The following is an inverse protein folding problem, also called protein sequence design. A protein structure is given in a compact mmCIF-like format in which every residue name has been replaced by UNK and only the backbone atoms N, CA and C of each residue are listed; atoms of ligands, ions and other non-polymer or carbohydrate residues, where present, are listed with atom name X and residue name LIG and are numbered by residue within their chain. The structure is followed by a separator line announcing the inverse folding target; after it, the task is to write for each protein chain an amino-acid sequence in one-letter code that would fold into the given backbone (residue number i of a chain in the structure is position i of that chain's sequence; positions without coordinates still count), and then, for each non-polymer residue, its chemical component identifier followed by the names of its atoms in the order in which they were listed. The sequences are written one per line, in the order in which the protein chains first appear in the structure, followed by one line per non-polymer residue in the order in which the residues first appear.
data_IF_631592587634
#
_entry.id   IF_631592587634
#
_cell.length_a   1.000
_cell.length_b   1.000
_cell.length_c   1.000
_cell.angle_alpha   90.00
_cell.angle_beta   90.00
_cell.angle_gamma   90.00
#
_symmetry.space_group_name_H-M   'P 1'
#
loop_
_entity.id
_entity.type
_entity.pdbx_description
1 polymer ?
#
# COMPACT_ATOMS: atom_id res chain seq x y z
N UNK A 1 19.27 10.01 -20.93
CA UNK A 1 20.86 9.74 -21.03
C UNK A 1 21.48 10.51 -21.13
N UNK A 2 21.65 11.00 -23.48
CA UNK A 2 22.99 12.06 -23.25
C UNK A 2 22.45 13.33 -22.73
N UNK A 3 21.39 14.23 -22.50
CA UNK A 3 21.38 15.31 -22.04
C UNK A 3 22.03 15.59 -20.66
N UNK A 4 21.61 14.36 -19.63
CA UNK A 4 21.86 14.42 -18.09
C UNK A 4 23.77 14.18 -18.41
N UNK A 5 24.22 13.36 -19.18
CA UNK A 5 25.65 13.27 -19.12
C UNK A 5 26.61 14.92 -18.98
N UNK A 6 25.90 15.00 -20.53
CA UNK A 6 26.45 16.75 -20.90
C UNK A 6 26.56 17.87 -19.62
N UNK A 7 25.03 17.73 -18.71
CA UNK A 7 24.84 18.47 -17.87
C UNK A 7 25.87 18.43 -16.87
N UNK A 8 26.10 16.80 -16.35
CA UNK A 8 26.82 16.62 -15.26
C UNK A 8 28.30 16.36 -15.95
N UNK A 9 28.39 16.60 -16.88
CA UNK A 9 30.17 17.21 -17.41
C UNK A 9 30.46 18.29 -17.34
N UNK A 10 29.38 19.43 -17.70
CA UNK A 10 28.89 20.41 -17.25
C UNK A 10 29.44 21.32 -16.19
N UNK A 11 29.47 20.14 -14.89
CA UNK A 11 29.74 20.73 -13.57
C UNK A 11 31.06 20.87 -13.48
N UNK A 12 31.83 19.69 -14.21
CA UNK A 12 33.35 19.74 -13.98
C UNK A 12 33.78 19.25 -12.50
N UNK A 13 33.05 18.55 -12.40
CA UNK A 13 33.02 17.40 -11.12
C UNK A 13 33.76 16.26 -11.06
N UNK A 14 35.26 16.09 -11.11
CA UNK A 14 35.58 14.57 -11.15
C UNK A 14 34.89 13.34 -10.29
N UNK A 15 35.23 12.47 -11.20
CA UNK A 15 34.38 11.17 -10.93
C UNK A 15 35.19 10.69 -8.89
N UNK A 16 36.16 11.11 -8.70
CA UNK A 16 36.79 11.06 -7.36
C UNK A 16 36.89 11.73 -6.14
N UNK A 17 35.82 12.84 -6.40
CA UNK A 17 35.26 14.11 -5.81
C UNK A 17 35.16 13.83 -4.42
N UNK A 18 35.30 14.40 -3.38
CA UNK A 18 34.82 13.63 -1.97
C UNK A 18 33.14 13.88 -2.38
N UNK A 19 32.56 13.00 -1.16
CA UNK A 19 30.91 12.79 -1.13
C UNK A 19 29.89 14.52 -1.42
N UNK A 20 30.93 15.10 -0.46
CA UNK A 20 30.26 16.40 -0.23
C UNK A 20 30.31 17.42 -1.72
N UNK A 21 30.51 17.10 -2.48
CA UNK A 21 30.86 17.64 -3.96
C UNK A 21 30.12 17.41 -4.48
N UNK A 22 29.69 15.85 -4.65
CA UNK A 22 28.88 14.86 -5.48
C UNK A 22 27.60 15.48 -5.31
N UNK A 23 27.65 15.32 -4.07
CA UNK A 23 26.10 16.24 -3.13
C UNK A 23 25.53 17.42 -3.93
N UNK A 24 26.63 18.59 -3.61
CA UNK A 24 26.29 19.50 -4.67
C UNK A 24 26.17 19.90 -5.73
N UNK A 25 26.46 18.70 -6.17
CA UNK A 25 26.10 18.71 -8.02
C UNK A 25 25.02 17.87 -8.16
N UNK A 26 24.64 17.07 -7.22
CA UNK A 26 23.53 16.56 -7.19
C UNK A 26 22.59 17.25 -7.01
N UNK A 27 22.38 18.42 -5.74
CA UNK A 27 21.37 19.34 -5.73
C UNK A 27 20.88 19.95 -6.81
N UNK A 28 22.48 20.95 -7.46
CA UNK A 28 22.37 21.65 -8.70
C UNK A 28 21.48 21.22 -9.60
N UNK A 29 21.59 19.64 -10.04
CA UNK A 29 21.03 19.30 -11.04
C UNK A 29 19.30 18.62 -10.17
N UNK A 30 19.38 18.56 -9.49
CA UNK A 30 17.72 18.32 -9.06
C UNK A 30 16.79 19.38 -8.85
N UNK A 31 17.79 20.86 -8.35
CA UNK A 31 16.91 22.46 -9.02
C UNK A 31 16.36 22.54 -10.58
N UNK A 32 17.88 22.47 -11.41
CA UNK A 32 17.43 22.65 -12.87
C UNK A 32 16.49 21.71 -13.25
N UNK A 33 16.39 20.31 -12.75
CA UNK A 33 15.33 19.13 -13.71
C UNK A 33 13.85 19.00 -12.72
N UNK A 34 13.61 20.51 -11.94
CA UNK A 34 12.81 20.24 -11.13
C UNK A 34 11.09 20.27 -11.79
N UNK A 35 10.59 19.73 -11.67
CA UNK A 35 8.73 19.37 -12.19
C UNK A 35 8.28 20.93 -12.99
N UNK A 36 8.39 21.70 -11.85
CA UNK A 36 7.93 23.01 -12.16
C UNK A 36 8.49 23.83 -12.89
N UNK A 37 10.09 23.97 -12.45
CA UNK A 37 11.04 24.86 -13.31
C UNK A 37 11.10 24.32 -14.54
N UNK A 38 11.32 22.95 -15.06
CA UNK A 38 11.74 22.86 -16.41
C UNK A 38 11.05 22.88 -17.37
N UNK A 39 11.63 23.33 -18.35
CA UNK A 39 10.66 23.67 -19.55
C UNK A 39 10.09 22.80 -20.73
N UNK A 40 11.08 21.32 -20.38
CA UNK A 40 10.25 19.73 -21.41
C UNK A 40 9.45 19.62 -20.85
N UNK A 41 8.71 19.80 -19.98
CA UNK A 41 7.30 19.29 -19.15
C UNK A 41 7.83 18.21 -18.26
N UNK A 42 7.10 17.88 -17.13
CA UNK A 42 6.90 17.46 -16.09
C UNK A 42 7.23 16.04 -16.25
N UNK A 43 6.59 14.85 -16.93
CA UNK A 43 6.61 13.79 -17.16
C UNK A 43 8.60 13.62 -17.80
N UNK A 44 9.36 14.55 -18.86
CA UNK A 44 10.33 14.58 -18.89
C UNK A 44 11.33 14.92 -17.50
N UNK A 45 11.04 15.62 -16.90
CA UNK A 45 11.48 16.14 -15.99
C UNK A 45 11.57 14.95 -14.71
N UNK A 46 10.40 14.19 -14.49
CA UNK A 46 10.32 12.47 -13.91
C UNK A 46 11.17 11.92 -14.29
N UNK A 47 11.45 11.72 -15.97
CA UNK A 47 12.21 10.74 -16.30
C UNK A 47 13.53 10.67 -16.28
N UNK A 48 13.83 12.14 -16.05
CA UNK A 48 15.30 12.54 -16.00
C UNK A 48 15.61 12.26 -14.77
N UNK A 49 14.79 12.62 -13.27
CA UNK A 49 15.15 12.65 -11.73
C UNK A 49 15.47 11.22 -11.81
N UNK A 50 14.36 10.26 -12.29
CA UNK A 50 15.15 8.59 -12.31
C UNK A 50 16.21 8.41 -12.28
N UNK A 51 16.74 8.73 -13.63
CA UNK A 51 17.72 8.67 -13.44
C UNK A 51 19.52 9.04 -13.33
N UNK A 52 18.48 10.37 -12.18
CA UNK A 52 19.81 10.89 -11.76
C UNK A 52 20.05 10.27 -10.56
N UNK A 53 18.48 9.70 -10.15
CA UNK A 53 18.65 9.02 -8.54
C UNK A 53 19.44 7.56 -8.42
N UNK A 54 18.83 7.06 -9.79
CA UNK A 54 19.68 5.69 -10.11
C UNK A 54 21.48 6.08 -10.06
N UNK A 55 22.12 7.48 -10.44
CA UNK A 55 23.72 7.35 -10.65
C UNK A 55 23.73 7.56 -9.06
N UNK A 56 22.90 8.55 -8.74
CA UNK A 56 23.95 8.53 -7.22
C UNK A 56 23.58 7.59 -5.96
N UNK A 57 22.28 6.95 -6.50
CA UNK A 57 21.97 5.79 -5.30
C UNK A 57 23.77 4.84 -5.61
N UNK A 58 24.44 5.02 -6.64
CA UNK A 58 25.68 4.28 -7.08
C UNK A 58 26.81 4.96 -6.09
N UNK A 59 26.50 5.82 -6.07
CA UNK A 59 27.44 7.35 -5.20
C UNK A 59 27.18 7.44 -3.85
N UNK A 60 26.45 6.98 -3.37
CA UNK A 60 26.04 7.62 -2.07
C UNK A 60 25.05 6.72 -1.19
N UNK A 61 25.17 6.90 0.52
CA UNK A 61 24.84 6.31 1.77
C UNK A 61 23.45 5.76 1.41
N UNK A 62 23.06 4.37 1.76
CA UNK A 62 21.59 4.45 1.35
C UNK A 62 20.41 4.86 2.06
N UNK A 63 20.66 5.37 3.41
CA UNK A 63 19.84 5.47 4.16
C UNK A 63 18.79 6.89 3.51
N UNK A 64 19.44 7.48 2.52
CA UNK A 64 18.57 9.04 1.60
C UNK A 64 18.15 8.09 0.75
N UNK A 65 18.12 7.33 0.05
CA UNK A 65 17.05 6.78 -0.98
C UNK A 65 15.72 7.20 -0.76
N UNK A 66 15.52 6.01 0.34
CA UNK A 66 13.96 6.15 0.95
C UNK A 66 12.77 7.75 0.93
N UNK A 67 13.93 8.66 1.46
CA UNK A 67 13.62 9.90 1.75
C UNK A 67 12.91 10.57 0.47
N UNK A 68 14.03 10.25 -0.92
CA UNK A 68 13.69 10.88 -1.73
C UNK A 68 12.39 10.31 -2.61
N UNK A 69 12.83 8.18 -2.76
CA UNK A 69 11.83 7.82 -3.44
C UNK A 69 10.39 7.93 -2.87
N UNK A 70 10.22 8.47 -1.80
CA UNK A 70 8.86 8.72 -1.10
C UNK A 70 8.56 9.65 -1.61
N UNK A 71 9.08 10.87 -1.75
CA UNK A 71 8.88 12.27 -2.87
C UNK A 71 8.81 12.65 -4.21
N UNK A 72 9.41 11.10 -4.66
CA UNK A 72 8.91 10.80 -6.18
C UNK A 72 7.29 10.14 -5.96
N UNK A 73 7.24 9.70 -5.18
CA UNK A 73 5.77 8.84 -5.07
C UNK A 73 4.70 9.84 -5.00
N UNK A 74 5.12 11.16 -3.88
CA UNK A 74 4.43 11.92 -3.84
C UNK A 74 4.16 12.37 -4.74
N UNK A 75 5.28 13.43 -5.85
CA UNK A 75 4.97 13.85 -6.99
C UNK A 75 4.28 13.11 -7.94
N UNK A 76 4.19 11.79 -8.10
CA UNK A 76 3.43 11.23 -9.25
C UNK A 76 1.96 10.80 -8.34
N UNK A 77 2.17 11.11 -7.22
CA UNK A 77 0.73 11.17 -6.61
C UNK A 77 0.19 12.14 -7.24
N UNK A 78 0.72 13.45 -6.76
CA UNK A 78 -0.23 15.05 -7.12
C UNK A 78 0.04 14.95 -8.36
N UNK A 79 0.60 14.35 -9.55
CA UNK A 79 0.04 14.53 -10.82
C UNK A 79 -1.03 13.40 -11.38
N UNK A 80 -1.25 12.64 -10.73
CA UNK A 80 -2.57 11.59 -11.15
C UNK A 80 -3.29 11.88 -10.24
N UNK A 81 -3.50 13.21 -9.50
CA UNK A 81 -4.44 14.11 -9.10
C UNK A 81 -4.73 15.43 -9.82
N UNK A 82 -3.81 15.60 -10.36
CA UNK A 82 -4.31 17.08 -11.41
C UNK A 82 -4.98 16.16 -12.52
N UNK A 83 -4.33 15.43 -13.06
CA UNK A 83 -5.08 14.19 -14.40
C UNK A 83 -6.06 14.24 -14.33
N UNK A 84 -6.29 13.39 -13.18
CA UNK A 84 -7.95 12.96 -12.63
C UNK A 84 -8.70 14.30 -12.47
N UNK A 85 -8.32 15.56 -11.85
CA UNK A 85 -9.14 16.76 -12.11
C UNK A 85 -9.25 17.37 -13.14
N UNK A 86 -8.46 16.90 -14.32
CA UNK A 86 -8.33 17.05 -16.03
C UNK A 86 -9.97 16.90 -16.41
N UNK A 87 -9.35 15.35 -16.27
CA UNK A 87 -10.49 14.46 -16.60
C UNK A 87 -11.86 14.77 -16.18
N UNK A 88 -12.18 14.90 -14.92
CA UNK A 88 -13.07 15.78 -14.25
C UNK A 88 -13.98 16.80 -15.21
N UNK A 89 -12.82 17.30 -15.43
CA UNK A 89 -13.03 18.87 -15.57
C UNK A 89 -13.93 18.78 -17.07
N UNK A 90 -13.09 17.69 -18.18
CA UNK A 90 -13.49 17.26 -19.72
C UNK A 90 -15.00 16.74 -19.10
N UNK A 91 -15.39 15.89 -18.59
CA UNK A 91 -16.68 15.07 -18.38
C UNK A 91 -17.54 15.71 -17.80
N UNK A 92 -17.09 17.16 -17.25
CA UNK A 92 -18.19 18.17 -16.27
C UNK A 92 -18.81 19.34 -17.57
N UNK A 93 -17.59 19.91 -18.14
CA UNK A 93 -17.60 20.41 -19.62
C UNK A 93 -18.57 19.83 -20.95
N UNK A 94 -18.41 18.47 -20.73
CA UNK A 94 -19.19 17.28 -22.09
C UNK A 94 -19.98 16.78 -21.76
N UNK A 95 -20.94 16.94 -20.83
CA UNK A 95 -21.92 16.81 -19.98
C UNK A 95 -22.84 17.09 -20.59
N UNK A 96 -24.04 17.14 -21.31
CA UNK A 96 -25.34 17.35 -21.38
C UNK A 96 -25.86 16.85 -21.05
N UNK A 97 -26.99 17.45 -19.97
CA UNK A 97 -28.60 16.58 -19.24
C UNK A 97 -29.73 16.45 -20.19
N UNK A 98 -30.40 15.29 -20.05
CA UNK A 98 -31.62 15.16 -21.03
C UNK A 98 -32.25 16.27 -20.57
N UNK A 99 -33.04 16.82 -22.32
CA UNK A 99 -33.87 18.10 -22.24
C UNK A 99 -35.44 17.50 -21.46
N UNK A 100 -35.40 18.62 -20.22
CA UNK A 100 -36.52 18.70 -19.74
C UNK A 100 -37.65 19.41 -20.07
N UNK A 101 -38.74 18.74 -21.20
CA UNK A 101 -39.92 19.54 -21.73
C UNK A 101 -40.70 20.03 -20.51
N UNK A 102 -40.51 21.73 -20.43
CA UNK A 102 -41.85 22.62 -20.38
C UNK A 102 -43.18 22.20 -19.20
N UNK A 103 -43.10 22.13 -18.16
CA UNK A 103 -44.22 23.56 -17.76
C UNK A 103 -43.63 24.72 -16.68
N UNK A 104 -43.73 26.05 -16.96
CA UNK A 104 -43.73 26.63 -15.86
C UNK A 104 -44.58 26.97 -14.93
N UNK A 105 -44.58 26.81 -13.24
CA UNK A 105 -44.80 26.78 -12.48
C UNK A 105 -44.74 28.18 -11.69
N UNK A 106 -45.03 29.52 -11.39
CA UNK A 106 -45.21 30.69 -11.04
C UNK A 106 -44.39 30.19 -9.79
N UNK A 107 -43.24 31.24 -9.22
CA UNK A 107 -42.31 31.41 -8.05
C UNK A 107 -43.08 31.62 -7.42
N UNK A 108 -44.70 31.70 -6.73
CA UNK A 108 -45.22 31.82 -5.78
C UNK A 108 -45.19 30.50 -4.83
N UNK A 109 -45.11 28.73 -5.38
CA UNK A 109 -44.86 28.06 -4.77
C UNK A 109 -43.69 27.67 -3.92
N UNK A 110 -42.62 28.05 -4.59
CA UNK A 110 -41.23 28.42 -3.77
C UNK A 110 -41.39 29.01 -2.48
N UNK A 111 -41.96 30.31 -2.83
CA UNK A 111 -42.16 31.03 -1.24
C UNK A 111 -43.15 30.44 -0.01
N UNK A 112 -44.08 29.87 -0.84
CA UNK A 112 -44.90 28.92 0.12
C UNK A 112 -44.04 27.64 0.74
N UNK A 113 -43.29 27.24 0.16
CA UNK A 113 -42.42 26.16 1.05
C UNK A 113 -41.77 26.25 1.55
N UNK A 114 -40.34 27.47 1.28
CA UNK A 114 -39.62 28.14 1.98
C UNK A 114 -40.37 28.81 3.63
N UNK A 115 -41.23 29.45 3.39
CA UNK A 115 -42.24 29.78 4.33
C UNK A 115 -42.84 28.92 5.49
N UNK A 116 -43.11 27.38 4.40
CA UNK A 116 -43.50 26.63 5.23
C UNK A 116 -42.44 25.79 6.41
N UNK A 117 -41.52 25.73 5.51
CA UNK A 117 -39.88 25.24 6.29
C UNK A 117 -39.38 26.67 7.07
N UNK A 118 -39.65 27.60 7.15
CA UNK A 118 -39.31 28.83 8.24
C UNK A 118 -40.53 28.52 9.08
N UNK A 119 -41.68 28.28 9.37
CA UNK A 119 -42.20 28.10 10.42
C UNK A 119 -42.31 26.82 10.85
N UNK A 120 -41.72 25.39 10.36
CA UNK A 120 -41.40 24.33 11.08
C UNK A 120 -39.74 24.43 11.97
N UNK A 121 -38.96 25.37 11.06
CA UNK A 121 -37.48 25.80 12.43
C UNK A 121 -37.99 26.30 13.35
N UNK A 122 -39.01 27.85 13.09
CA UNK A 122 -39.49 28.08 13.97
C UNK A 122 -40.08 27.27 15.44
N UNK A 123 -40.75 26.67 14.86
CA UNK A 123 -41.86 25.66 16.19
C UNK A 123 -40.88 24.65 16.48
N UNK A 124 -39.38 23.92 16.03
CA UNK A 124 -38.04 23.39 16.64
C UNK A 124 -37.39 24.12 17.57
N UNK A 125 -37.00 24.98 17.30
CA UNK A 125 -36.60 26.33 18.21
C UNK A 125 -37.22 26.79 19.42
N UNK A 126 -38.27 26.47 19.50
CA UNK A 126 -39.22 26.66 20.46
C UNK A 126 -39.52 25.48 21.25
N UNK A 127 -39.27 24.31 20.58
CA UNK A 127 -39.62 23.23 21.14
C UNK A 127 -38.03 22.48 22.16
N UNK A 128 -36.75 22.97 21.93
CA UNK A 128 -35.92 22.77 22.20
C UNK A 128 -35.31 23.90 23.70
N UNK A 129 -35.17 23.57 25.10
CA UNK A 129 -35.12 25.32 25.64
C UNK A 129 -34.03 25.51 25.58
N UNK A 130 -33.78 26.94 25.68
CA UNK A 130 -32.24 27.89 25.59
C UNK A 130 -31.49 27.98 26.90
N UNK A 131 -30.45 26.92 27.12
CA UNK A 131 -29.55 27.33 27.77
C UNK A 131 -28.04 27.80 27.75
N UNK A 132 -28.08 28.20 26.51
CA UNK A 132 -26.11 28.75 26.31
C UNK A 132 -26.45 29.94 25.34
N UNK A 133 -27.09 30.51 24.74
CA UNK A 133 -27.39 31.78 23.95
C UNK A 133 -26.76 32.89 24.50
N UNK A 134 -26.89 33.21 26.06
CA UNK A 134 -26.38 34.39 26.71
C UNK A 134 -24.87 34.47 26.50
N UNK A 135 -24.44 33.42 26.21
CA UNK A 135 -23.09 33.86 25.90
C UNK A 135 -21.90 34.72 24.64
N UNK A 136 -23.22 34.58 23.59
CA UNK A 136 -22.72 35.25 22.37
C UNK A 136 -23.29 36.59 21.97
N UNK A 137 -24.34 37.63 23.15
CA UNK A 137 -24.50 38.92 23.45
C UNK A 137 -23.01 40.32 23.78
N UNK A 138 -21.96 39.31 23.97
CA UNK A 138 -21.16 39.84 24.45
C UNK A 138 -19.54 40.65 23.66
N UNK A 139 -19.88 39.92 22.47
CA UNK A 139 -18.70 40.36 21.46
C UNK A 139 -19.77 41.00 20.06
N UNK A 140 -19.15 42.06 20.43
CA UNK A 140 -20.23 43.52 19.48
C UNK A 140 -18.44 43.62 18.56
N UNK A 141 -17.78 42.84 18.67
CA UNK A 141 -15.99 43.22 17.64
C UNK A 141 -15.91 42.02 16.41
N UNK A 142 -16.42 41.89 15.76
CA UNK A 142 -16.35 40.82 14.60
C UNK A 142 -17.75 41.54 13.19
N UNK A 143 -17.77 42.63 13.28
CA UNK A 143 -18.77 43.25 11.91
C UNK A 143 -17.79 44.24 11.29
N UNK A 144 -17.18 43.78 10.43
CA UNK A 144 -16.33 44.43 9.20
C UNK A 144 -15.67 44.04 8.12
N UNK A 145 -16.40 42.92 8.13
CA UNK A 145 -16.04 42.55 6.42
C UNK A 145 -17.46 41.56 5.60
N UNK A 146 -18.16 42.47 5.31
CA UNK A 146 -19.25 42.11 4.13
C UNK A 146 -18.27 42.19 2.58
N UNK A 147 -18.20 40.71 2.94
CA UNK A 147 -17.94 39.85 2.04
C UNK A 147 -18.08 38.44 1.48
N UNK A 148 -17.42 37.00 0.81
CA UNK A 148 -17.51 36.08 0.96
C UNK A 148 -16.47 35.54 1.82
N UNK A 149 -15.76 36.22 2.08
CA UNK A 149 -15.16 35.81 3.55
C UNK A 149 -15.47 35.39 5.12
N UNK A 150 -16.84 36.18 5.05
CA UNK A 150 -17.09 36.40 6.48
C UNK A 150 -18.47 35.23 6.44
N UNK A 151 -18.63 34.99 5.17
CA UNK A 151 -19.72 33.51 5.49
C UNK A 151 -19.07 31.94 5.11
N UNK A 152 -17.80 32.23 4.73
CA UNK A 152 -16.92 30.58 4.73
C UNK A 152 -16.39 31.34 6.09
N UNK A 153 -16.07 31.94 6.94
CA UNK A 153 -15.63 32.02 8.62
C UNK A 153 -17.01 31.57 9.23
N UNK A 154 -18.19 31.96 9.02
CA UNK A 154 -19.06 31.57 9.69
C UNK A 154 -19.15 29.97 9.15
N UNK A 155 -19.04 29.70 7.94
CA UNK A 155 -19.53 28.19 7.95
C UNK A 155 -18.36 27.21 8.73
N UNK A 156 -17.44 28.06 8.56
CA UNK A 156 -15.87 27.26 9.52
C UNK A 156 -16.24 27.24 11.16
N UNK A 157 -17.11 27.97 11.16
CA UNK A 157 -17.26 28.14 13.19
C UNK A 157 -18.73 27.82 13.32
N UNK A 158 -19.65 27.64 12.48
CA UNK A 158 -21.05 26.51 12.63
C UNK A 158 -20.39 25.50 11.79
N UNK A 159 -19.43 24.98 11.61
CA UNK A 159 -19.30 23.50 11.79
C UNK A 159 -19.14 22.95 12.46
N UNK A 160 -20.23 22.71 13.58
CA UNK A 160 -19.73 21.62 14.64
C UNK A 160 -19.31 20.59 13.99
N UNK A 161 -18.59 20.05 14.20
CA UNK A 161 -17.73 18.22 13.34
C UNK A 161 -19.28 17.98 13.06
N UNK A 162 -19.58 17.71 11.86
CA UNK A 162 -20.50 16.46 11.50
C UNK A 162 -19.76 15.33 12.36
N UNK A 163 -20.01 14.81 13.13
CA UNK A 163 -20.22 13.31 13.18
C UNK A 163 -21.22 12.75 12.12
N UNK A 164 -20.23 12.23 11.06
CA UNK A 164 -21.13 11.63 10.25
C UNK A 164 -21.77 10.64 10.50
N UNK A 165 -23.47 10.80 10.65
CA UNK A 165 -24.12 10.05 11.48
C UNK A 165 -25.63 10.12 10.33
N UNK A 166 -25.80 10.47 9.20
CA UNK A 166 -26.60 10.04 8.31
C UNK A 166 -26.45 10.64 6.87
N UNK A 167 -25.89 9.87 6.09
CA UNK A 167 -26.52 8.23 5.71
C UNK A 167 -25.30 7.48 5.13
N UNK A 168 -24.82 6.83 5.24
CA UNK A 168 -23.73 5.80 4.61
C UNK A 168 -23.82 4.48 5.16
N UNK A 169 -25.08 4.33 5.96
CA UNK A 169 -25.93 3.06 5.72
C UNK A 169 -25.98 1.69 4.93
N UNK A 170 -26.07 1.96 3.75
CA UNK A 170 -27.03 1.13 3.24
C UNK A 170 -25.43 0.05 2.65
N UNK A 171 -24.83 0.62 1.65
CA UNK A 171 -24.04 0.08 0.51
C UNK A 171 -22.70 -0.75 1.46
N UNK A 172 -22.13 0.15 2.43
CA UNK A 172 -21.18 -0.61 3.13
C UNK A 172 -21.18 -1.71 3.95
N UNK A 173 -23.14 -2.03 4.54
CA UNK A 173 -23.09 -3.00 5.60
C UNK A 173 -22.94 -4.53 4.46
N UNK A 174 -24.11 -3.62 3.46
CA UNK A 174 -24.27 -4.88 2.25
C UNK A 174 -22.69 -5.70 2.05
N UNK A 175 -22.10 -5.29 1.59
CA UNK A 175 -20.46 -5.93 1.86
C UNK A 175 -20.05 -6.39 2.71
N UNK A 176 -20.14 -5.76 3.70
CA UNK A 176 -19.80 -6.49 5.18
C UNK A 176 -20.57 -7.77 5.18
N UNK A 177 -21.32 -7.64 5.18
CA UNK A 177 -22.42 -8.77 5.16
C UNK A 177 -22.51 -10.04 3.81
N UNK A 178 -22.20 -9.72 3.04
CA UNK A 178 -21.24 -10.84 1.89
C UNK A 178 -20.43 -11.30 2.16
N UNK A 179 -19.51 -10.50 2.94
CA UNK A 179 -17.78 -11.29 3.18
C UNK A 179 -18.28 -12.01 4.28
N UNK A 180 -19.28 -11.89 5.12
CA UNK A 180 -19.28 -12.87 6.56
C UNK A 180 -19.91 -13.88 5.97
N UNK A 181 -21.15 -13.60 4.63
CA UNK A 181 -21.32 -15.09 4.18
C UNK A 181 -20.54 -15.75 3.49
N UNK A 182 -19.69 -15.22 2.83
CA UNK A 182 -18.93 -15.76 1.88
C UNK A 182 -17.84 -16.45 2.51
N UNK A 183 -17.24 -16.26 3.90
CA UNK A 183 -16.36 -16.34 4.87
C UNK A 183 -17.08 -17.77 5.35
N UNK A 184 -18.05 -17.85 6.32
CA UNK A 184 -18.72 -18.88 6.53
C UNK A 184 -19.08 -20.42 5.47
N UNK A 185 -19.28 -19.73 4.28
CA UNK A 185 -19.07 -21.12 3.24
C UNK A 185 -17.92 -21.78 2.82
N UNK A 186 -16.61 -21.12 3.05
CA UNK A 186 -15.48 -21.48 2.85
C UNK A 186 -15.20 -22.52 4.18
N UNK A 187 -15.87 -21.95 5.45
CA UNK A 187 -15.25 -22.70 6.58
C UNK A 187 -16.29 -23.67 6.72
N UNK A 188 -17.33 -23.96 5.97
CA UNK A 188 -18.06 -25.51 5.69
C UNK A 188 -17.85 -26.19 4.41
N UNK A 189 -16.35 -25.25 4.02
CA UNK A 189 -16.13 -26.49 2.70
C UNK A 189 -17.11 -26.33 1.29
N UNK A 190 -17.84 -25.10 1.62
CA UNK A 190 -19.04 -24.92 0.58
C UNK A 190 -18.48 -23.85 -0.12
N UNK A 191 -17.30 -24.41 -1.11
CA UNK A 191 -16.43 -23.35 -2.17
C UNK A 191 -17.59 -22.63 -3.52
N UNK A 192 -18.46 -23.59 -3.83
CA UNK A 192 -19.14 -23.09 -5.19
C UNK A 192 -20.27 -22.31 -4.61
N UNK A 193 -20.24 -22.71 -3.83
CA UNK A 193 -21.46 -20.87 -2.88
C UNK A 193 -20.73 -19.67 -2.50
N UNK A 194 -19.52 -20.05 -2.10
CA UNK A 194 -18.52 -18.92 -1.59
C UNK A 194 -17.81 -18.14 -2.57
N UNK A 195 -17.53 -18.29 -3.54
CA UNK A 195 -16.98 -18.19 -4.88
C UNK A 195 -17.64 -16.99 -5.63
N UNK A 196 -18.81 -16.93 -5.98
CA UNK A 196 -19.73 -16.00 -6.63
C UNK A 196 -20.19 -14.96 -5.85
N UNK A 197 -19.97 -14.76 -4.04
CA UNK A 197 -19.76 -14.07 -3.44
C UNK A 197 -18.56 -13.23 -3.75
N UNK A 198 -17.30 -13.91 -3.67
CA UNK A 198 -16.44 -13.38 -3.71
C UNK A 198 -16.11 -12.70 -4.75
N UNK A 199 -16.58 -13.30 -5.88
CA UNK A 199 -16.14 -13.02 -7.59
C UNK A 199 -17.03 -11.43 -7.30
N UNK A 200 -18.01 -11.20 -7.10
CA UNK A 200 -19.01 -9.55 -6.99
C UNK A 200 -18.00 -8.99 -6.35
N UNK A 201 -17.50 -9.37 -5.49
CA UNK A 201 -16.54 -8.20 -4.63
C UNK A 201 -14.94 -7.36 -5.01
N UNK A 202 -14.30 -9.08 -5.86
CA UNK A 202 -13.22 -8.77 -5.99
C UNK A 202 -12.93 -8.30 -7.53
N UNK A 203 -14.29 -8.20 -8.29
CA UNK A 203 -14.91 -7.66 -9.36
C UNK A 203 -14.51 -5.53 -8.70
N UNK A 204 -14.80 -5.45 -7.95
CA UNK A 204 -15.27 -4.31 -7.69
C UNK A 204 -13.62 -3.77 -6.99
N UNK A 205 -12.50 -4.58 -7.19
CA UNK A 205 -11.12 -4.25 -6.48
C UNK A 205 -11.22 -4.30 -4.91
N UNK A 206 -11.98 -5.33 -4.23
CA UNK A 206 -11.68 -5.68 -2.78
C UNK A 206 -10.34 -6.72 -2.83
N UNK A 207 -9.59 -6.54 -2.37
CA UNK A 207 -8.30 -7.08 -2.56
C UNK A 207 -8.36 -8.39 -1.52
N UNK A 208 -9.22 -8.54 -0.42
CA UNK A 208 -9.54 -9.76 0.21
C UNK A 208 -10.17 -10.28 -0.55
N UNK A 209 -11.18 -10.32 -0.69
CA UNK A 209 -12.03 -10.57 -1.65
C UNK A 209 -11.28 -11.37 -2.61
N UNK A 210 -10.47 -11.16 -3.72
CA UNK A 210 -9.83 -11.31 -4.82
C UNK A 210 -8.39 -11.86 -4.34
N UNK A 211 -7.78 -11.87 -2.86
CA UNK A 211 -6.91 -13.29 -2.23
C UNK A 211 -7.89 -14.33 -2.13
N UNK A 212 -9.13 -14.65 -1.53
CA UNK A 212 -10.13 -15.56 -1.34
C UNK A 212 -10.11 -15.92 -2.51
N UNK A 213 -10.92 -15.64 -3.35
CA UNK A 213 -10.71 -16.09 -4.95
C UNK A 213 -9.68 -17.26 -5.57
N UNK A 214 -8.38 -16.58 -5.20
CA UNK A 214 -7.27 -16.71 -5.72
C UNK A 214 -7.17 -18.30 -4.50
N UNK A 215 -7.49 -17.81 -3.04
CA UNK A 215 -7.37 -19.52 -2.55
C UNK A 215 -8.34 -20.89 -2.99
N UNK A 216 -9.49 -20.22 -3.41
CA UNK A 216 -10.52 -21.23 -3.67
C UNK A 216 -10.68 -21.47 -4.79
N UNK A 217 -9.53 -21.13 -5.99
CA UNK A 217 -9.01 -21.79 -6.92
C UNK A 217 -7.79 -22.99 -7.07
N UNK A 218 -6.75 -22.33 -6.08
CA UNK A 218 -5.89 -23.23 -5.43
C UNK A 218 -6.40 -24.87 -4.81
N UNK A 219 -7.09 -24.50 -4.22
CA UNK A 219 -7.70 -25.86 -3.03
C UNK A 219 -8.58 -26.34 -3.85
N UNK A 220 -9.35 -25.97 -5.18
CA UNK A 220 -10.48 -26.75 -5.51
C UNK A 220 -11.17 -27.52 -5.01
N UNK A 221 -11.76 -26.88 -3.87
CA UNK A 221 -13.01 -27.76 -3.19
C UNK A 221 -14.37 -27.32 -3.53
N UNK A 222 -15.10 -28.17 -4.07
CA UNK A 222 -16.37 -27.79 -4.51
C UNK A 222 -16.41 -27.59 -5.97
N UNK A 223 -15.12 -27.35 -6.94
CA UNK A 223 -14.87 -26.31 -8.08
C UNK A 223 -13.74 -27.02 -8.53
N UNK A 224 -13.65 -26.71 -9.91
CA UNK A 224 -12.46 -27.39 -10.54
C UNK A 224 -11.34 -26.59 -10.05
N UNK A 225 -10.38 -27.09 -9.11
CA UNK A 225 -9.00 -26.67 -9.41
C UNK A 225 -8.40 -25.82 -10.77
N UNK A 226 -7.89 -24.66 -10.17
CA UNK A 226 -7.38 -24.12 -11.39
C UNK A 226 -6.15 -22.91 -10.64
N UNK A 227 -4.98 -23.26 -10.67
CA UNK A 227 -3.81 -22.48 -10.53
C UNK A 227 -3.33 -21.28 -11.44
N UNK A 228 -4.19 -21.21 -12.71
CA UNK A 228 -3.77 -20.26 -13.49
C UNK A 228 -4.75 -19.41 -13.46
N UNK A 229 -5.61 -19.50 -12.95
CA UNK A 229 -6.84 -18.51 -12.41
C UNK A 229 -6.47 -18.39 -10.99
N UNK A 230 -6.30 -18.56 -9.71
CA UNK A 230 -5.70 -18.42 -8.97
C UNK A 230 -4.42 -17.48 -8.88
N UNK A 231 -3.37 -17.29 -10.21
CA UNK A 231 -2.54 -16.37 -10.20
C UNK A 231 -3.07 -14.93 -10.39
N UNK A 232 -3.67 -15.16 -11.28
CA UNK A 232 -4.26 -14.12 -11.90
C UNK A 232 -5.11 -12.87 -10.82
N UNK A 233 -6.13 -14.20 -9.90
CA UNK A 233 -6.58 -12.85 -8.42
C UNK A 233 -5.18 -12.97 -7.35
N UNK A 234 -4.33 -13.72 -7.18
CA UNK A 234 -3.21 -13.09 -6.86
C UNK A 234 -2.92 -12.08 -6.86
N UNK A 235 -2.52 -11.90 -8.01
CA UNK A 235 -1.92 -11.04 -8.82
C UNK A 235 -2.04 -9.67 -8.68
N UNK A 236 -3.74 -9.80 -8.53
CA UNK A 236 -4.73 -8.02 -8.55
C UNK A 236 -4.59 -7.85 -7.40
N UNK A 237 -4.71 -8.72 -5.99
CA UNK A 237 -4.52 -8.42 -4.38
C UNK A 237 -3.42 -7.86 -4.19
N UNK A 238 -1.94 -8.96 -4.44
CA UNK A 238 -0.71 -8.39 -4.42
C UNK A 238 -0.23 -7.01 -4.78
N UNK A 239 -1.00 -6.77 -6.11
CA UNK A 239 -0.42 -5.37 -6.74
C UNK A 239 -1.05 -4.36 -5.74
N UNK A 240 -2.49 -4.67 -5.38
CA UNK A 240 -2.78 -3.84 -4.05
C UNK A 240 -2.21 -3.68 -2.89
N UNK A 241 -0.58 -4.22 -2.65
CA UNK A 241 -0.18 -4.51 -1.08
C UNK A 241 -0.49 -5.92 -0.39
N UNK A 242 -1.60 -6.50 -0.54
CA UNK A 242 -2.29 -7.74 0.28
C UNK A 242 -0.82 -8.85 0.43
N UNK A 243 -0.39 -8.43 1.59
CA UNK A 243 0.63 -9.25 2.16
C UNK A 243 0.58 -10.85 1.95
N UNK A 244 -0.68 -11.63 1.94
CA UNK A 244 -0.86 -13.15 1.70
C UNK A 244 -0.58 -13.44 0.01
N UNK A 245 -1.45 -12.65 -0.50
CA UNK A 245 -1.55 -12.52 -1.99
C UNK A 245 0.29 -12.57 -2.26
N UNK A 246 1.06 -11.49 -1.49
CA UNK A 246 2.40 -11.69 -2.14
C UNK A 246 3.30 -12.62 -2.10
N UNK A 247 3.18 -13.45 -0.19
CA UNK A 247 3.64 -14.52 -0.49
C UNK A 247 3.24 -15.62 -1.21
N UNK A 248 1.92 -15.89 -1.67
CA UNK A 248 1.13 -16.99 -2.70
C UNK A 248 2.09 -16.77 -3.87
N UNK A 249 1.79 -15.66 -4.28
CA UNK A 249 2.62 -15.31 -5.84
C UNK A 249 4.13 -15.49 -5.90
N UNK A 250 4.89 -15.40 -4.30
CA UNK A 250 6.12 -15.57 -4.38
C UNK A 250 6.79 -17.28 -4.42
N UNK A 251 5.63 -17.78 -3.84
CA UNK A 251 5.42 -19.53 -3.58
C UNK A 251 5.12 -20.28 -5.19
N UNK A 252 4.62 -19.93 -5.90
CA UNK A 252 3.77 -19.81 -7.01
C UNK A 252 4.55 -19.54 -8.44
N UNK A 253 5.63 -18.85 -8.61
CA UNK A 253 6.56 -18.31 -9.24
C UNK A 253 7.98 -19.19 -8.44
N UNK A 254 8.22 -19.33 -7.74
CA UNK A 254 9.09 -19.83 -7.15
C UNK A 254 9.17 -21.91 -7.40
N UNK A 255 7.68 -21.99 -7.66
CA UNK A 255 7.11 -23.43 -7.52
C UNK A 255 6.93 -23.91 -9.14
N UNK A 256 6.68 -22.85 -10.15
CA UNK A 256 5.81 -22.85 -11.70
C UNK A 256 3.87 -22.91 -11.08
N UNK A 257 3.94 -23.12 -10.35
CA UNK A 257 2.42 -23.72 -10.01
C UNK A 257 1.65 -22.73 -10.41
N UNK A 258 0.50 -23.08 -11.84
CA UNK A 258 0.30 -22.00 -12.66
C UNK A 258 0.65 -20.63 -13.20
N UNK A 259 1.83 -20.83 -12.91
CA UNK A 259 2.72 -19.92 -14.09
C UNK A 259 3.69 -20.66 -14.12
N UNK A 260 4.99 -20.00 -15.37
CA UNK A 260 6.21 -20.22 -15.67
C UNK A 260 6.86 -19.97 -14.38
N UNK A 261 7.98 -20.98 -14.11
CA UNK A 261 9.01 -21.16 -12.85
C UNK A 261 9.71 -19.24 -13.22
N UNK A 262 9.64 -18.71 -12.44
CA UNK A 262 10.82 -17.54 -11.99
C UNK A 262 11.03 -17.19 -10.95
N UNK A 263 12.80 -17.49 -10.66
CA UNK A 263 12.88 -17.70 -9.26
C UNK A 263 13.09 -15.61 -8.97
N UNK A 264 13.48 -14.96 -9.78
CA UNK A 264 13.28 -13.40 -9.81
C UNK A 264 11.76 -12.80 -9.30
N UNK A 265 11.01 -13.15 -10.07
CA UNK A 265 9.49 -13.18 -9.65
C UNK A 265 9.19 -13.63 -8.56
N UNK A 266 9.56 -14.52 -7.84
CA UNK A 266 9.54 -15.36 -6.48
C UNK A 266 10.16 -14.30 -6.02
N UNK A 267 11.69 -13.97 -5.59
CA UNK A 267 12.36 -12.77 -4.92
C UNK A 267 10.95 -11.34 -4.72
N UNK A 268 11.22 -11.24 -5.57
CA UNK A 268 10.24 -9.78 -5.71
C UNK A 268 9.04 -9.83 -4.91
N UNK A 269 8.27 -10.76 -5.21
CA UNK A 269 6.84 -10.86 -4.71
C UNK A 269 7.37 -11.25 -2.68
N UNK A 270 8.44 -12.18 -2.99
CA UNK A 270 8.71 -12.85 -1.14
C UNK A 270 9.41 -11.18 -0.53
N UNK A 271 10.14 -10.29 -1.28
CA UNK A 271 10.41 -9.33 -0.98
C UNK A 271 9.64 -8.45 -0.41
N UNK A 272 8.22 -7.89 -1.08
CA UNK A 272 7.09 -7.34 -0.88
C UNK A 272 6.44 -7.52 0.70
N UNK A 273 6.45 -8.91 0.57
CA UNK A 273 5.32 -9.59 1.75
C UNK A 273 6.36 -9.44 3.08
N UNK A 274 8.16 -9.73 2.91
CA UNK A 274 8.56 -9.75 4.03
C UNK A 274 8.74 -8.60 4.34
N UNK A 275 9.06 -7.53 3.78
CA UNK A 275 8.59 -5.78 3.96
C UNK A 275 7.59 -5.58 5.14
N UNK A 276 6.67 -6.35 4.60
CA UNK A 276 5.09 -6.10 5.64
C UNK A 276 4.86 -6.96 6.80
N UNK A 277 6.79 -7.82 7.16
CA UNK A 277 6.62 -8.71 8.35
C UNK A 277 6.01 -9.81 8.13
N UNK A 278 5.87 -10.75 6.85
CA UNK A 278 5.14 -11.94 6.54
C UNK A 278 6.34 -12.90 7.18
N UNK A 279 6.15 -13.59 7.80
CA UNK A 279 6.94 -14.60 8.56
C UNK A 279 7.41 -15.52 7.54
N UNK A 280 6.60 -16.35 6.78
CA UNK A 280 6.94 -17.20 5.74
C UNK A 280 7.65 -16.50 4.19
N UNK A 281 7.42 -15.13 4.13
CA UNK A 281 8.50 -14.62 3.00
C UNK A 281 9.81 -14.52 3.46
N UNK A 282 10.24 -13.60 4.84
CA UNK A 282 11.65 -14.10 5.49
C UNK A 282 11.76 -14.80 5.42
N UNK A 283 11.56 -15.81 5.73
CA UNK A 283 12.31 -17.10 5.50
C UNK A 283 12.12 -17.70 3.88
N UNK A 284 11.55 -17.85 2.98
CA UNK A 284 11.57 -18.40 1.74
C UNK A 284 12.72 -17.06 1.51
N UNK A 285 13.22 -15.92 1.55
CA UNK A 285 14.09 -14.85 1.24
C UNK A 285 15.41 -15.43 1.50
N UNK A 286 15.31 -15.38 2.87
CA UNK A 286 16.67 -16.41 3.74
C UNK A 286 17.19 -17.59 2.53
N UNK A 287 16.30 -18.43 2.21
CA UNK A 287 16.63 -19.80 1.87
C UNK A 287 16.62 -19.42 0.30
N UNK A 288 16.47 -18.39 -0.50
CA UNK A 288 16.47 -17.56 -2.02
C UNK A 288 18.01 -17.13 -1.79
N UNK A 289 18.54 -16.19 -0.56
CA UNK A 289 19.76 -15.95 -0.48
C UNK A 289 20.84 -16.77 -0.39
N UNK A 290 20.07 -17.87 0.22
CA UNK A 290 21.38 -18.99 0.83
C UNK A 290 21.44 -20.15 -0.30
N UNK A 291 20.67 -20.11 -1.13
CA UNK A 291 21.10 -20.84 -2.95
C UNK A 291 21.35 -20.21 -3.95
N UNK A 292 21.07 -18.95 -3.68
CA UNK A 292 21.52 -18.36 -5.00
C UNK A 292 20.04 -18.04 -5.70
N UNK A 293 18.82 -18.53 -5.25
CA UNK A 293 17.99 -18.81 -6.22
C UNK A 293 17.34 -17.41 -6.98
N UNK A 294 17.52 -16.66 -8.00
CA UNK A 294 16.61 -15.52 -8.27
C UNK A 294 17.85 -14.27 -8.24
N UNK A 295 18.74 -14.33 -6.91
CA UNK A 295 19.54 -13.80 -6.53
C UNK A 295 20.87 -13.89 -6.66
N UNK A 296 21.71 -13.06 -6.04
CA UNK A 296 23.45 -13.74 -5.91
C UNK A 296 23.05 -14.63 -4.70
N UNK A 297 23.95 -15.56 -4.69
CA UNK A 297 23.99 -16.21 -3.23
C UNK A 297 24.65 -15.13 -2.24
N UNK A 298 23.80 -14.78 -1.16
CA UNK A 298 24.68 -14.13 -0.23
C UNK A 298 24.21 -14.85 1.24
N UNK A 299 25.21 -15.26 2.08
CA UNK A 299 25.12 -15.85 3.06
C UNK A 299 24.80 -14.85 4.20
N UNK A 300 25.45 -13.54 4.32
CA UNK A 300 24.93 -12.71 5.44
C UNK A 300 23.29 -11.82 4.85
N UNK A 301 22.80 -12.18 3.89
CA UNK A 301 22.05 -11.38 3.96
C UNK A 301 20.84 -12.56 4.51
N UNK A 302 21.06 -13.85 3.89
CA UNK A 302 20.55 -15.00 4.21
C UNK A 302 20.04 -15.20 6.14
N UNK A 303 21.25 -14.73 6.29
CA UNK A 303 21.26 -14.76 7.94
C UNK A 303 20.17 -13.55 8.56
N UNK A 304 20.37 -12.58 7.94
CA UNK A 304 19.51 -11.32 8.13
C UNK A 304 17.82 -11.39 7.93
N UNK A 305 17.54 -12.24 6.54
CA UNK A 305 16.00 -12.26 6.68
C UNK A 305 15.82 -13.58 7.93
N UNK A 306 16.59 -14.66 7.60
CA UNK A 306 16.36 -16.14 8.63
C UNK A 306 16.28 -15.09 10.46
N UNK A 307 17.26 -14.26 11.04
CA UNK A 307 16.81 -13.66 11.85
C UNK A 307 15.74 -13.27 12.77
N UNK A 308 15.06 -12.40 11.19
CA UNK A 308 13.85 -11.34 11.29
C UNK A 308 12.62 -12.43 11.14
N UNK A 309 12.86 -13.90 11.03
CA UNK A 309 11.71 -14.78 10.68
C UNK A 309 11.60 -15.64 12.35
N UNK A 310 12.78 -15.92 12.65
CA UNK A 310 13.27 -16.19 14.14
C UNK A 310 12.86 -15.76 15.16
N UNK A 311 12.59 -14.15 14.85
CA UNK A 311 12.84 -13.54 15.92
C UNK A 311 10.91 -13.37 15.78
N UNK A 312 10.10 -13.86 14.98
CA UNK A 312 9.08 -13.90 14.95
C UNK A 312 8.85 -15.39 15.06
N UNK A 313 9.20 -16.07 16.29
CA UNK A 313 9.63 -17.89 16.50
C UNK A 313 9.20 -18.97 15.62
N UNK A 314 9.67 -18.36 14.17
CA UNK A 314 9.62 -19.52 13.12
C UNK A 314 10.57 -20.37 13.13
N UNK A 315 10.30 -21.69 13.88
CA UNK A 315 11.41 -23.10 13.63
C UNK A 315 11.71 -23.39 12.69
N UNK A 316 11.64 -23.20 11.70
CA UNK A 316 12.50 -23.63 10.09
C UNK A 316 13.77 -22.60 10.05
N UNK A 317 13.22 -21.46 10.09
CA UNK A 317 14.93 -19.85 10.41
C UNK A 317 15.43 -20.06 11.49
N UNK A 318 14.78 -20.66 13.05
CA UNK A 318 15.28 -20.77 13.82
C UNK A 318 16.62 -22.23 13.41
N UNK A 319 15.71 -23.27 13.31
CA UNK A 319 16.90 -24.26 12.43
C UNK A 319 18.12 -23.88 11.73
N UNK A 320 17.53 -23.05 10.55
CA UNK A 320 18.40 -22.57 9.51
C UNK A 320 19.70 -21.94 10.07
N UNK A 321 19.35 -20.50 10.92
CA UNK A 321 20.50 -20.08 11.82
C UNK A 321 20.85 -21.18 12.54
N UNK A 322 20.55 -21.99 13.12
CA UNK A 322 21.17 -23.27 13.80
C UNK A 322 22.77 -23.46 12.74
N UNK A 323 22.23 -23.76 11.79
CA UNK A 323 22.41 -24.56 10.96
C UNK A 323 24.02 -23.66 10.15
N UNK A 324 23.59 -22.15 10.02
CA UNK A 324 24.58 -21.34 9.76
C UNK A 324 25.50 -21.12 10.56
N UNK A 325 24.81 -21.09 12.16
CA UNK A 325 26.14 -20.73 13.18
C UNK A 325 26.96 -21.72 13.21
N UNK A 326 26.56 -23.55 13.26
CA UNK A 326 27.23 -24.29 13.09
C UNK A 326 28.80 -24.25 11.72
N UNK A 327 28.07 -24.15 11.02
CA UNK A 327 28.84 -23.96 9.68
C UNK A 327 29.83 -22.71 9.16
N UNK A 328 29.54 -21.49 9.95
CA UNK A 328 30.07 -20.13 9.54
C UNK A 328 29.43 -19.82 8.71
N UNK A 329 28.27 -19.66 8.22
CA UNK A 329 27.72 -19.46 7.00
C UNK A 329 27.46 -18.16 6.92
N UNK A 330 28.03 -16.92 6.18
CA UNK A 330 27.53 -15.94 6.47
C UNK A 330 27.70 -15.06 8.20
N UNK A 331 28.19 -15.98 8.93
CA UNK A 331 28.24 -15.47 10.35
C UNK A 331 29.97 -16.33 10.69
N UNK A 332 29.90 -16.20 11.95
CA UNK A 332 31.17 -16.59 12.30
C UNK A 332 30.75 -17.38 12.81
N UNK A 333 32.03 -19.13 12.79
CA UNK A 333 31.32 -20.18 13.32
C UNK A 333 31.13 -19.92 15.30
N UNK A 334 29.81 -20.47 15.71
CA UNK A 334 29.24 -20.51 17.11
C UNK A 334 28.69 -21.24 17.38
N UNK A 335 29.22 -22.78 17.89
CA UNK A 335 28.32 -24.00 18.45
C UNK A 335 27.47 -23.40 19.49
N UNK A 336 27.39 -23.10 20.66
CA UNK A 336 26.84 -22.43 21.56
C UNK A 336 25.49 -21.83 21.19
N UNK A 337 25.58 -20.61 20.02
CA UNK A 337 24.75 -20.24 19.41
C UNK A 337 24.01 -21.35 18.50
N UNK A 338 24.64 -22.00 17.85
CA UNK A 338 23.62 -22.86 17.07
C UNK A 338 23.14 -24.34 17.53
N UNK A 339 23.08 -24.96 19.07
CA UNK A 339 22.67 -25.18 20.07
C UNK A 339 21.30 -24.37 20.41
N UNK A 340 21.63 -23.38 20.59
CA UNK A 340 20.82 -22.23 21.40
C UNK A 340 19.31 -22.62 19.90
N UNK A 341 19.50 -22.01 18.95
CA UNK A 341 18.97 -21.98 17.87
C UNK A 341 17.94 -23.32 17.36
N UNK A 342 19.15 -24.15 17.60
CA UNK A 342 18.30 -25.89 17.38
C UNK A 342 17.56 -26.31 18.84
N UNK A 343 18.03 -25.74 19.91
CA UNK A 343 16.87 -26.07 20.88
C UNK A 343 15.60 -25.58 20.72
N UNK A 344 15.46 -24.22 20.45
CA UNK A 344 14.17 -23.07 20.12
C UNK A 344 13.78 -24.08 19.00
N UNK A 345 14.05 -24.71 17.96
CA UNK A 345 13.61 -24.69 16.99
C UNK A 345 12.78 -26.70 17.41
N UNK A 346 13.54 -27.24 18.20
CA UNK A 346 12.95 -28.53 18.68
C UNK A 346 11.94 -27.93 19.40
N UNK A 347 12.54 -27.62 20.74
CA UNK A 347 11.05 -27.76 21.58
C UNK A 347 9.66 -26.67 20.57
N UNK A 348 9.38 -26.62 19.63
CA UNK A 348 8.56 -26.65 18.14
C UNK A 348 8.09 -27.80 17.79
N UNK A 349 8.43 -28.84 18.09
CA UNK A 349 8.61 -29.82 17.33
C UNK A 349 9.17 -30.01 15.82
N UNK A 350 10.03 -29.38 15.39
CA UNK A 350 10.81 -29.14 14.41
C UNK A 350 12.04 -31.06 14.20
N UNK A 351 11.98 -32.02 13.59
CA UNK A 351 12.64 -33.11 13.93
C UNK A 351 13.89 -32.75 13.27
N UNK A 352 14.34 -31.95 12.30
CA UNK A 352 15.40 -31.78 11.93
C UNK A 352 16.75 -31.05 12.44
N UNK A 353 15.68 -30.18 14.15
CA UNK A 353 16.77 -29.76 14.80
C UNK A 353 16.77 -30.32 15.86
N UNK A 354 16.06 -31.54 16.49
CA UNK A 354 15.74 -32.48 17.34
C UNK A 354 17.01 -33.15 16.90
N UNK A 355 17.62 -33.98 15.92
CA UNK A 355 18.66 -34.77 15.07
C UNK A 355 19.58 -33.87 15.39
N UNK A 356 19.98 -32.61 14.97
CA UNK A 356 20.78 -32.15 14.98
C UNK A 356 21.57 -32.06 16.40
N UNK A 357 20.86 -31.78 17.24
CA UNK A 357 21.25 -31.98 18.24
C UNK A 357 21.98 -33.17 19.03
N UNK A 358 21.00 -34.48 18.72
CA UNK A 358 21.31 -35.79 19.17
C UNK A 358 23.23 -36.00 18.15
N UNK A 359 23.28 -35.40 17.20
CA UNK A 359 24.27 -35.70 16.00
C UNK A 359 25.61 -34.36 17.26
N UNK A 360 25.00 -33.83 17.73
CA UNK A 360 26.35 -32.64 18.23
C UNK A 360 26.45 -33.22 19.52
N UNK A 361 25.62 -34.03 20.29
CA UNK A 361 25.86 -34.93 21.55
C UNK A 361 26.80 -36.24 21.36
N UNK A 362 26.94 -36.67 20.03
CA UNK A 362 27.71 -37.63 20.31
C UNK A 362 29.54 -37.37 19.85
#
# INVERSE_FOLDING_TARGET
MAKFRTHYDSLNVSHDAPASVIKAAYKVLCQKYHPDKYAGGPEEALRIMKVINSAYAVLSDSSKRAEHDQWIDRQKRACATDEAQRIMQIITKNYVAPSVTTKKRPFETYAAIINKFRKNICSYCTKVQLSSIQALKKSSWIFGFTGIVGIVFMAIILHKPIETTAVMAPANQDVADLVKKAKQFVKQGQAEKALPLYLQLAEQGNADAQFNVGLIYVNGQGITKDNKQAVDWFTKAANQGHREAQTKLGYMYATGKGVVQNYNSAVYWCYKAAEQGDVISQYNLGQMYAKGQGVAKDSSLAVSWFSKAAAQDDARAQYSLGDMYENGLGVAKDNTKAVDFYRKAAKQGLDEAIAALKQMDR
#
